data_IF_087150857294
#
_entry.id   IF_087150857294
#
_cell.length_a   1.000
_cell.length_b   1.000
_cell.length_c   1.000
_cell.angle_alpha   90.00
_cell.angle_beta   90.00
_cell.angle_gamma   90.00
#
_symmetry.space_group_name_H-M   'P 1'
#
loop_
_entity.id
_entity.type
_entity.pdbx_description
1 polymer ?
#
# COMPACT_ATOMS: atom_id res chain seq x y z
N UNK A 1 7.18 -17.56 -5.53
CA UNK A 1 6.00 -16.70 -5.90
C UNK A 1 5.14 -18.22 -5.74
N UNK A 2 5.01 -18.79 -5.27
CA UNK A 2 4.20 -19.82 -5.18
C UNK A 2 2.60 -19.77 -4.88
N UNK A 3 2.45 -19.16 -3.98
CA UNK A 3 1.56 -18.30 -2.52
C UNK A 3 0.35 -17.88 -3.51
N UNK A 4 1.08 -16.32 -4.30
CA UNK A 4 0.32 -15.77 -5.94
C UNK A 4 -0.33 -16.44 -6.77
N UNK A 5 0.40 -17.83 -7.27
CA UNK A 5 -0.06 -18.41 -8.23
C UNK A 5 -1.86 -19.09 -7.96
N UNK A 6 -1.10 -19.93 -6.48
CA UNK A 6 -2.41 -20.35 -6.28
C UNK A 6 -3.77 -20.05 -5.88
N UNK A 7 -3.73 -18.81 -5.19
CA UNK A 7 -4.94 -18.03 -4.67
C UNK A 7 -5.52 -17.08 -5.95
N UNK A 8 -4.31 -16.71 -6.95
CA UNK A 8 -5.28 -16.44 -8.44
C UNK A 8 -5.97 -17.06 -8.90
N UNK A 9 -5.30 -18.38 -9.34
CA UNK A 9 -5.88 -19.77 -10.08
C UNK A 9 -7.17 -19.71 -9.39
N UNK A 10 -7.62 -19.78 -7.33
CA UNK A 10 -8.65 -19.62 -7.26
C UNK A 10 -9.46 -18.75 -7.29
N UNK A 11 -8.97 -17.94 -7.47
CA UNK A 11 -10.03 -16.41 -7.08
C UNK A 11 -10.53 -15.98 -8.59
N UNK A 12 -9.76 -16.48 -9.11
CA UNK A 12 -9.93 -15.95 -11.07
C UNK A 12 -10.32 -17.38 -11.76
N UNK A 13 -10.34 -18.81 -11.18
CA UNK A 13 -11.17 -19.83 -11.74
C UNK A 13 -10.39 -19.98 -13.01
N UNK A 14 -8.75 -19.95 -12.64
CA UNK A 14 -7.82 -20.54 -13.71
C UNK A 14 -7.55 -19.64 -14.94
N UNK A 15 -8.47 -18.47 -15.20
CA UNK A 15 -8.17 -17.47 -16.05
C UNK A 15 -6.74 -16.84 -16.20
N UNK A 16 -5.89 -16.85 -15.60
CA UNK A 16 -4.33 -16.57 -15.65
C UNK A 16 -3.13 -17.72 -15.60
N UNK A 17 -3.73 -19.06 -15.74
CA UNK A 17 -3.25 -20.24 -15.07
C UNK A 17 -1.92 -20.42 -16.63
N UNK A 18 -2.30 -20.13 -17.73
CA UNK A 18 -1.88 -20.48 -18.90
C UNK A 18 -0.45 -19.36 -19.34
N UNK A 19 -1.27 -18.16 -19.38
CA UNK A 19 -1.00 -16.42 -19.48
C UNK A 19 0.18 -16.37 -18.86
N UNK A 20 0.73 -15.41 -19.76
CA UNK A 20 2.47 -14.63 -19.20
C UNK A 20 1.93 -13.90 -18.35
N UNK A 21 3.17 -13.61 -16.94
CA UNK A 21 3.17 -12.88 -16.02
C UNK A 21 2.54 -11.66 -15.70
N UNK A 22 2.82 -10.60 -17.10
CA UNK A 22 1.97 -8.94 -17.64
C UNK A 22 1.06 -9.23 -18.10
N UNK A 23 0.17 -10.43 -17.52
CA UNK A 23 -1.27 -10.54 -17.91
C UNK A 23 -2.25 -10.79 -16.87
N UNK A 24 -1.58 -11.06 -15.30
CA UNK A 24 -1.66 -11.31 -14.47
C UNK A 24 -2.27 -9.91 -14.10
N UNK A 25 -2.98 -9.68 -13.06
CA UNK A 25 -4.10 -8.46 -12.19
C UNK A 25 -2.79 -8.07 -11.65
N UNK A 26 -2.82 -6.58 -11.96
CA UNK A 26 -2.10 -5.68 -11.17
C UNK A 26 -2.88 -5.36 -9.91
N UNK A 27 -2.37 -5.42 -8.50
CA UNK A 27 -2.67 -4.98 -7.60
C UNK A 27 -2.85 -3.77 -6.90
N UNK A 28 -4.27 -3.46 -6.25
CA UNK A 28 -4.27 -1.71 -5.21
C UNK A 28 -5.15 -1.70 -4.67
N UNK A 29 -5.56 -0.47 -4.34
CA UNK A 29 -6.73 -0.45 -3.05
C UNK A 29 -7.87 0.44 -3.77
N UNK A 30 -8.99 0.31 -3.49
CA UNK A 30 -10.29 1.48 -3.57
C UNK A 30 -9.87 2.23 -2.36
N UNK A 31 -9.68 3.78 -2.74
CA UNK A 31 -9.57 4.61 -1.55
C UNK A 31 -10.52 5.41 -1.34
N UNK A 32 -11.84 4.28 -0.70
CA UNK A 32 -13.04 4.91 -0.28
C UNK A 32 -13.33 5.65 0.87
N UNK A 33 -12.11 5.46 1.85
CA UNK A 33 -11.81 6.77 2.73
C UNK A 33 -11.46 7.81 2.59
N UNK A 34 -10.90 8.28 1.26
CA UNK A 34 -10.30 9.34 0.53
C UNK A 34 -8.85 9.92 1.35
N UNK A 35 -8.05 8.57 1.99
CA UNK A 35 -6.81 9.17 2.54
C UNK A 35 -6.04 9.50 1.70
N UNK A 36 -5.48 10.86 2.03
CA UNK A 36 -4.72 11.85 0.95
C UNK A 36 -3.12 10.47 1.09
N UNK A 37 -3.00 9.81 1.45
CA UNK A 37 -1.68 8.69 0.90
C UNK A 37 -2.51 7.43 0.43
N UNK A 38 -3.51 7.52 0.06
CA UNK A 38 -3.96 6.53 -0.97
C UNK A 38 -4.65 5.10 0.01
N UNK A 39 -5.19 4.15 -0.79
CA UNK A 39 -6.02 3.02 0.10
C UNK A 39 -5.49 2.16 0.85
N UNK A 40 -4.21 1.85 0.55
CA UNK A 40 -3.64 0.70 1.25
C UNK A 40 -2.00 1.19 1.50
N UNK A 41 -1.75 2.00 2.61
CA UNK A 41 -0.42 2.55 3.08
C UNK A 41 -0.09 1.83 3.84
N UNK A 42 -0.35 0.40 3.83
CA UNK A 42 -0.25 -0.62 4.37
C UNK A 42 1.25 -0.86 3.72
N UNK A 43 1.13 -0.70 2.11
CA UNK A 43 2.12 -1.59 1.66
C UNK A 43 3.37 -0.49 0.70
N UNK A 44 3.41 0.80 1.70
CA UNK A 44 4.01 1.74 1.53
C UNK A 44 3.93 3.45 1.07
N UNK A 45 4.56 4.50 1.28
CA UNK A 45 4.14 5.46 1.41
C UNK A 45 4.28 6.62 -0.26
N UNK A 46 4.30 5.12 -1.20
CA UNK A 46 3.81 6.06 -2.58
C UNK A 46 3.01 5.40 -3.51
N UNK A 47 1.99 5.58 -4.50
CA UNK A 47 0.56 5.30 -4.69
C UNK A 47 1.11 5.68 -6.68
N UNK A 48 0.75 4.88 -7.15
CA UNK A 48 0.07 5.28 -8.37
C UNK A 48 -1.47 5.78 -8.00
N UNK A 49 -1.80 6.57 -8.41
CA UNK A 49 -3.43 6.73 -8.89
C UNK A 49 -3.65 6.54 -10.48
N UNK A 50 -4.74 5.97 -10.20
CA UNK A 50 -5.26 5.58 -12.14
C UNK A 50 -6.55 6.32 -12.15
N UNK A 51 -6.67 6.43 -13.36
CA UNK A 51 -7.54 7.19 -14.31
C UNK A 51 -8.69 6.20 -14.39
N UNK A 52 -9.90 6.37 -14.47
CA UNK A 52 -11.52 5.76 -14.56
C UNK A 52 -11.12 4.52 -15.34
N UNK A 53 -10.48 4.99 -16.64
CA UNK A 53 -10.60 4.04 -17.82
C UNK A 53 -10.41 2.43 -17.20
N UNK A 54 -9.49 2.26 -16.10
CA UNK A 54 -9.02 0.94 -15.44
C UNK A 54 -9.89 0.69 -15.08
N UNK A 55 -11.29 0.97 -13.90
CA UNK A 55 -12.49 0.49 -13.48
C UNK A 55 -12.95 -0.43 -14.32
N UNK A 56 -13.36 -0.08 -15.46
CA UNK A 56 -13.91 -0.77 -16.64
C UNK A 56 -13.21 -2.90 -16.64
N UNK A 57 -12.30 -2.74 -16.31
CA UNK A 57 -11.84 -4.07 -16.11
C UNK A 57 -11.01 -4.33 -14.53
N UNK A 58 -11.23 -3.78 -13.49
CA UNK A 58 -11.15 -3.91 -12.32
C UNK A 58 -12.08 -4.37 -11.50
N UNK A 59 -11.53 -5.77 -11.33
CA UNK A 59 -12.95 -6.64 -10.00
C UNK A 59 -11.95 -5.66 -8.49
N UNK A 60 -13.08 -5.88 -7.58
CA UNK A 60 -12.39 -5.91 -6.16
C UNK A 60 -13.22 -6.77 -5.22
N UNK A 61 -12.44 -6.89 -4.04
CA UNK A 61 -12.33 -8.10 -2.77
C UNK A 61 -12.44 -7.27 -1.63
N UNK A 62 -13.45 -8.02 -0.85
CA UNK A 62 -12.99 -7.41 0.56
C UNK A 62 -13.68 -8.66 1.67
N UNK A 63 -12.74 -9.00 2.91
CA UNK A 63 -11.79 -8.34 2.81
C UNK A 63 -10.71 -8.56 1.74
N UNK A 64 -9.29 -7.77 2.14
CA UNK A 64 -7.90 -8.72 0.82
C UNK A 64 -8.27 -10.38 0.08
N UNK A 65 -7.62 -10.57 -0.53
CA UNK A 65 -7.78 -11.85 -1.03
C UNK A 65 -6.66 -12.53 -0.18
N UNK A 66 -6.06 -12.04 0.57
CA UNK A 66 -5.20 -12.89 1.35
C UNK A 66 -6.50 -13.91 2.62
N UNK A 67 -7.60 -13.53 2.68
CA UNK A 67 -8.23 -13.67 3.65
C UNK A 67 -9.64 -14.70 3.02
N UNK A 68 -9.31 -14.95 1.66
CA UNK A 68 -10.44 -15.95 1.30
C UNK A 68 -11.57 -15.01 1.15
N UNK A 69 -11.71 -13.90 0.37
CA UNK A 69 -13.26 -13.46 0.89
C UNK A 69 -14.28 -14.18 0.04
N UNK A 70 -15.52 -13.72 0.05
CA UNK A 70 -16.61 -14.31 -0.67
C UNK A 70 -16.99 -13.00 -1.51
N UNK A 71 -16.86 -11.80 -0.64
CA UNK A 71 -17.63 -10.61 -1.11
C UNK A 71 -16.60 -10.10 -2.34
N UNK A 72 -17.25 -9.97 -3.39
CA UNK A 72 -16.94 -9.42 -4.93
C UNK A 72 -17.29 -7.78 -5.39
N UNK A 73 -17.08 -7.37 -5.92
CA UNK A 73 -17.59 -6.13 -6.31
C UNK A 73 -17.08 -5.73 -7.47
N UNK A 74 -17.69 -4.71 -9.05
CA UNK A 74 -17.19 -4.15 -10.13
C UNK A 74 -17.94 -2.49 -9.61
N UNK A 75 -17.11 -2.02 -10.64
CA UNK A 75 -17.37 -0.26 -10.44
C UNK A 75 -18.86 -0.14 -10.71
N UNK A 76 -19.65 -1.13 -11.91
CA UNK A 76 -20.99 -0.35 -12.06
C UNK A 76 -22.34 -1.75 -10.44
N UNK A 77 -21.69 -2.18 -9.66
CA UNK A 77 -22.47 -2.86 -8.62
C UNK A 77 -21.20 -2.65 -7.26
N UNK A 78 -20.92 -1.89 -6.89
CA UNK A 78 -20.02 -1.68 -5.86
C UNK A 78 -20.55 -1.77 -4.19
N UNK A 79 -21.11 -2.88 -4.01
CA UNK A 79 -21.73 -3.07 -2.65
C UNK A 79 -20.49 -3.21 -1.51
N UNK A 80 -19.15 -3.52 -1.39
CA UNK A 80 -18.45 -3.64 -0.92
C UNK A 80 -18.06 -2.35 0.01
N UNK A 81 -18.20 -0.90 -0.41
CA UNK A 81 -18.30 0.23 0.50
C UNK A 81 -19.23 -0.01 1.80
N UNK A 82 -20.03 -0.12 1.84
CA UNK A 82 -21.25 -0.45 2.76
C UNK A 82 -20.45 -1.67 3.43
N UNK A 83 -20.12 -2.14 3.20
CA UNK A 83 -19.18 -3.76 3.82
C UNK A 83 -18.15 -2.72 4.96
N UNK A 84 -17.47 -2.58 3.73
CA UNK A 84 -16.16 -2.14 4.72
C UNK A 84 -16.77 -0.69 5.75
N UNK A 85 -17.43 -0.05 5.44
CA UNK A 85 -18.03 1.15 6.03
C UNK A 85 -18.12 0.50 7.54
N UNK A 86 -19.25 -0.72 7.48
CA UNK A 86 -19.65 -1.38 8.91
C UNK A 86 -18.83 -2.27 9.29
N UNK A 87 -17.20 -2.55 9.35
CA UNK A 87 -16.29 -3.57 9.55
C UNK A 87 -15.60 -2.74 10.60
N UNK A 88 -14.97 -3.32 11.70
CA UNK A 88 -14.31 -2.44 12.21
C UNK A 88 -12.83 -3.09 12.24
N UNK A 89 -11.69 -2.78 11.29
CA UNK A 89 -10.54 -3.25 10.82
C UNK A 89 -9.57 -2.13 11.71
N UNK A 90 -8.01 -2.54 12.05
CA UNK A 90 -6.75 -1.66 12.25
C UNK A 90 -6.94 -0.75 10.75
N UNK A 91 -6.51 0.64 10.84
CA UNK A 91 -6.80 1.28 9.75
C UNK A 91 -6.01 0.69 8.76
N UNK A 92 -4.85 0.20 8.97
CA UNK A 92 -3.59 -0.24 7.90
C UNK A 92 -4.67 -1.69 7.33
N UNK A 93 -5.23 -2.52 7.71
CA UNK A 93 -6.25 -3.59 6.98
C UNK A 93 -7.52 -3.04 6.52
N UNK A 94 -8.19 -1.66 6.61
CA UNK A 94 -9.47 -1.02 6.43
C UNK A 94 -9.09 -0.16 4.74
N UNK A 95 -9.15 -1.32 3.68
CA UNK A 95 -9.04 -1.18 2.47
C UNK A 95 -9.70 -2.17 1.88
N UNK A 96 -10.33 -2.06 0.66
CA UNK A 96 -11.01 -2.50 -0.54
C UNK A 96 -9.96 -3.31 -1.85
N UNK A 97 -9.36 -3.80 -1.39
CA UNK A 97 -8.54 -4.35 -2.85
C UNK A 97 -9.02 -4.51 -3.95
N UNK A 98 -8.29 -4.10 -4.71
CA UNK A 98 -8.53 -3.72 -6.14
C UNK A 98 -7.92 -4.31 -7.15
N UNK A 99 -8.07 -5.16 -8.31
CA UNK A 99 -7.50 -6.46 -9.21
C UNK A 99 -8.03 -5.65 -10.14
N UNK A 100 -6.68 -5.46 -10.91
CA UNK A 100 -7.07 -4.43 -12.70
C UNK A 100 -6.44 -5.73 -13.21
N UNK A 101 -7.39 -6.07 -14.06
CA UNK A 101 -7.05 -7.00 -15.07
C UNK A 101 -6.14 -6.55 -16.21
N UNK A 102 -5.36 -6.85 -16.47
CA UNK A 102 -4.37 -6.95 -17.60
C UNK A 102 -3.08 -5.88 -16.94
N UNK A 103 -2.31 -5.35 -18.30
CA UNK A 103 -1.39 -4.03 -17.96
C UNK A 103 -2.00 -2.95 -17.67
N UNK A 104 -0.68 -2.39 -16.41
CA UNK A 104 -1.58 -0.97 -16.31
C UNK A 104 -0.21 0.01 -17.07
N UNK A 105 -0.06 0.64 -17.59
CA UNK A 105 0.27 1.69 -18.82
C UNK A 105 1.01 3.11 -18.01
N UNK A 106 1.84 3.71 -18.20
CA UNK A 106 1.92 4.72 -16.78
C UNK A 106 1.44 6.02 -18.04
N UNK A 107 1.83 6.00 -19.71
CA UNK A 107 1.11 7.03 -20.66
C UNK A 107 -0.24 7.36 -20.63
N UNK A 108 -1.23 5.92 -20.23
CA UNK A 108 -2.83 6.09 -20.39
C UNK A 108 -3.70 5.86 -19.24
N UNK A 109 -3.04 5.34 -18.48
CA UNK A 109 -3.78 4.51 -17.26
C UNK A 109 -3.34 5.16 -15.88
N UNK A 110 -2.39 6.21 -15.75
CA UNK A 110 -2.35 6.61 -14.45
C UNK A 110 -2.45 8.18 -14.89
N UNK A 111 -3.01 9.06 -13.71
CA UNK A 111 -3.03 10.23 -13.49
C UNK A 111 -1.58 10.49 -13.15
N UNK A 112 -1.59 10.08 -11.51
CA UNK A 112 -0.26 10.80 -10.93
C UNK A 112 0.31 9.60 -9.95
N UNK A 113 1.76 9.76 -9.86
CA UNK A 113 2.53 9.49 -9.16
C UNK A 113 2.55 9.89 -7.38
N UNK A 114 1.80 9.61 -6.61
CA UNK A 114 2.02 10.43 -5.62
C UNK A 114 2.72 10.08 -4.27
N UNK A 115 3.84 10.58 -4.17
CA UNK A 115 5.24 10.31 -2.85
C UNK A 115 4.99 10.95 -2.02
N UNK A 116 5.66 10.35 -0.65
CA UNK A 116 5.45 10.70 0.49
C UNK A 116 7.18 12.72 0.50
N UNK A 117 6.64 13.12 1.07
CA UNK A 117 7.64 14.50 0.86
C UNK A 117 9.23 13.95 1.77
N UNK A 118 9.50 13.06 2.00
CA UNK A 118 10.54 12.79 2.28
C UNK A 118 11.20 12.40 1.23
N UNK A 119 11.18 11.87 -0.46
CA UNK A 119 11.76 11.69 -1.46
C UNK A 119 12.23 13.15 -2.03
N UNK A 120 11.24 14.53 -1.81
CA UNK A 120 11.65 15.67 -2.25
C UNK A 120 13.57 15.64 -2.19
N UNK A 121 13.89 16.27 -3.41
CA UNK A 121 15.13 16.68 -3.96
C UNK A 121 16.32 15.17 -3.89
N UNK A 122 15.71 13.70 -3.72
CA UNK A 122 16.50 12.80 -4.03
C UNK A 122 16.07 11.86 -5.20
N UNK A 123 17.22 10.87 -5.01
CA UNK A 123 17.15 9.71 -6.67
C UNK A 123 15.63 9.14 -6.90
N UNK A 124 14.98 9.11 -5.79
CA UNK A 124 13.23 9.17 -6.50
C UNK A 124 12.69 9.64 -6.93
N UNK A 125 12.60 11.02 -6.34
CA UNK A 125 12.18 12.26 -7.21
C UNK A 125 13.04 12.36 -8.38
N UNK A 126 13.65 11.90 -8.83
CA UNK A 126 14.64 11.99 -9.81
C UNK A 126 13.79 11.38 -10.81
N UNK A 127 14.01 10.00 -10.62
CA UNK A 127 12.92 9.05 -11.18
C UNK A 127 11.85 8.91 -11.19
N UNK A 128 11.14 9.37 -10.46
CA UNK A 128 9.07 9.62 -10.75
C UNK A 128 9.23 10.72 -11.74
N UNK A 129 10.04 11.60 -12.00
CA UNK A 129 9.91 12.78 -13.04
C UNK A 129 10.18 12.11 -14.18
N UNK A 130 11.15 11.13 -14.28
CA UNK A 130 11.29 10.10 -15.75
C UNK A 130 9.97 9.56 -16.34
N UNK A 131 9.16 9.13 -15.41
CA UNK A 131 8.02 8.20 -15.61
C UNK A 131 7.13 8.70 -16.31
N UNK A 132 6.86 10.08 -16.93
CA UNK A 132 6.05 10.66 -17.41
C UNK A 132 4.72 11.22 -17.30
N UNK A 133 4.72 11.02 -16.27
CA UNK A 133 3.43 11.25 -15.54
C UNK A 133 3.61 12.20 -14.29
N UNK A 134 2.09 12.94 -14.16
CA UNK A 134 2.30 13.93 -13.40
C UNK A 134 2.62 13.55 -11.59
N UNK A 135 3.92 14.15 -10.86
CA UNK A 135 4.29 13.71 -9.67
C UNK A 135 3.63 14.90 -8.72
N UNK A 136 2.78 14.00 -7.67
CA UNK A 136 1.93 14.87 -6.42
C UNK A 136 2.55 14.60 -5.16
N UNK A 137 2.21 15.26 -4.18
CA UNK A 137 2.74 14.86 -2.62
C UNK A 137 1.33 14.54 -1.70
N UNK A 138 1.63 13.91 -1.01
CA UNK A 138 0.59 13.81 0.13
C UNK A 138 0.91 14.68 1.07
N UNK A 139 0.85 14.84 2.45
CA UNK A 139 1.03 15.43 3.64
C UNK A 139 2.56 14.83 4.81
N UNK A 140 2.67 13.33 4.23
CA UNK A 140 3.63 12.69 5.09
C UNK A 140 3.80 12.27 6.27
N UNK A 141 4.32 10.69 5.51
CA UNK A 141 4.59 10.17 7.22
C UNK A 141 5.63 10.82 7.80
N UNK A 142 5.49 10.55 9.51
CA UNK A 142 6.22 10.99 10.67
C UNK A 142 6.13 10.72 12.06
N UNK A 143 6.71 10.01 12.46
CA UNK A 143 6.60 9.20 13.62
C UNK A 143 7.80 9.52 14.52
N UNK A 144 7.54 10.22 15.51
CA UNK A 144 8.50 10.31 16.85
C UNK A 144 8.80 9.24 17.25
N UNK A 145 9.67 8.97 18.29
CA UNK A 145 9.92 7.76 18.79
C UNK A 145 9.40 7.90 20.52
N UNK A 146 9.04 9.03 21.02
CA UNK A 146 8.29 9.15 22.04
C UNK A 146 6.99 8.57 21.68
N UNK A 147 6.19 8.94 20.59
CA UNK A 147 4.92 8.20 19.94
C UNK A 147 5.28 7.26 19.92
N UNK A 148 6.17 6.80 19.32
CA UNK A 148 6.59 5.11 19.00
C UNK A 148 6.65 4.20 20.18
N UNK A 149 7.08 4.54 21.29
CA UNK A 149 7.34 3.64 22.56
C UNK A 149 5.80 3.91 23.27
N UNK A 150 4.55 4.21 23.04
CA UNK A 150 3.50 4.76 23.91
C UNK A 150 2.82 3.20 23.33
N UNK A 151 3.53 2.75 22.37
CA UNK A 151 2.16 1.59 21.58
C UNK A 151 2.98 0.11 21.67
N UNK A 152 3.17 -0.62 22.65
CA UNK A 152 3.85 -1.75 22.32
C UNK A 152 3.39 -2.56 22.05
N UNK A 153 2.31 -2.72 22.21
CA UNK A 153 0.84 -3.76 22.00
C UNK A 153 0.45 -3.99 20.51
N UNK A 154 0.82 -2.98 19.73
CA UNK A 154 0.34 -2.94 18.08
C UNK A 154 0.92 -4.03 17.46
N UNK A 155 2.22 -3.68 17.54
CA UNK A 155 2.60 -5.37 16.43
C UNK A 155 4.36 -5.64 17.57
N UNK A 156 4.15 -5.35 18.91
CA UNK A 156 5.37 -6.03 19.47
C UNK A 156 6.40 -5.18 19.90
N UNK A 157 6.80 -5.10 21.44
CA UNK A 157 7.86 -4.32 21.81
C UNK A 157 9.30 -4.61 21.07
N UNK A 158 9.61 -5.76 20.56
CA UNK A 158 10.84 -5.73 19.92
C UNK A 158 10.61 -5.19 18.54
N UNK A 159 9.64 -4.08 17.69
CA UNK A 159 9.72 -3.49 16.70
C UNK A 159 9.64 -2.17 17.22
N UNK A 160 9.10 -1.77 18.16
CA UNK A 160 9.24 -0.46 18.89
C UNK A 160 10.95 -0.53 18.99
N UNK A 161 11.39 -0.95 19.46
CA UNK A 161 13.18 -1.15 19.67
C UNK A 161 14.06 -0.95 18.88
N UNK A 162 13.12 -1.75 17.44
CA UNK A 162 13.95 -1.90 16.01
C UNK A 162 13.49 -0.18 15.87
N UNK A 163 12.36 0.18 15.40
CA UNK A 163 11.95 1.62 15.21
C UNK A 163 12.59 2.60 15.63
N UNK A 164 13.16 2.41 17.33
CA UNK A 164 13.80 3.18 18.02
C UNK A 164 15.35 3.48 17.57
N UNK A 165 15.79 2.43 17.10
CA UNK A 165 17.29 2.12 16.73
C UNK A 165 17.66 2.81 15.48
N UNK A 166 16.94 2.47 14.62
CA UNK A 166 16.35 3.13 13.24
C UNK A 166 16.37 4.51 12.74
N UNK A 167 15.50 5.30 13.93
CA UNK A 167 14.91 6.57 13.80
C UNK A 167 16.68 7.67 14.18
N UNK A 168 16.33 8.58 13.17
CA UNK A 168 17.33 9.56 12.53
C UNK A 168 17.16 10.80 13.81
N UNK A 169 17.09 11.24 14.67
CA UNK A 169 17.10 12.15 15.28
C UNK A 169 16.03 11.97 15.95
N UNK A 170 15.87 10.52 16.67
CA UNK A 170 14.69 10.38 17.08
C UNK A 170 13.25 10.77 16.46
N UNK A 171 13.51 10.60 15.34
CA UNK A 171 11.82 10.55 14.36
C UNK A 171 12.21 9.72 13.08
N UNK A 172 11.41 8.63 12.78
CA UNK A 172 11.25 7.81 11.84
C UNK A 172 10.08 8.31 10.60
N UNK A 173 10.67 8.10 9.27
CA UNK A 173 9.98 8.57 7.74
C UNK A 173 9.90 7.31 7.23
N UNK A 174 8.97 7.59 5.99
CA UNK A 174 9.31 6.50 5.20
C UNK A 174 11.34 6.13 4.23
N UNK A 175 11.41 7.06 4.26
CA UNK A 175 12.86 6.81 3.57
C UNK A 175 13.92 6.34 4.50
N UNK A 176 13.52 6.49 5.92
CA UNK A 176 14.76 5.90 6.99
C UNK A 176 14.26 4.49 7.19
N UNK A 177 13.11 4.00 7.34
CA UNK A 177 12.54 2.39 6.99
C UNK A 177 13.24 1.54 5.50
N UNK A 178 13.45 2.65 4.69
CA UNK A 178 13.25 2.14 3.10
C UNK A 178 14.44 1.91 3.27
N UNK A 179 15.39 2.58 3.60
CA UNK A 179 17.21 2.07 3.61
C UNK A 179 17.73 1.12 4.45
N UNK A 180 16.41 1.15 5.69
CA UNK A 180 16.65 -0.28 6.71
C UNK A 180 16.32 -1.42 5.69
N UNK A 181 15.41 -1.27 4.97
CA UNK A 181 14.75 -2.19 4.33
C UNK A 181 15.91 -2.87 3.00
N UNK A 182 16.30 -1.54 2.15
CA UNK A 182 17.71 -1.96 1.33
C UNK A 182 18.79 -2.67 1.26
N UNK A 183 19.11 -1.81 3.33
CA UNK A 183 20.41 -2.52 3.52
C UNK A 183 20.69 -4.14 4.14
N UNK A 184 19.68 -4.29 3.98
CA UNK A 184 19.36 -6.10 4.24
C UNK A 184 20.39 -6.49 5.68
N UNK A 185 19.75 -5.51 7.08
CA UNK A 185 20.84 -6.03 8.04
C UNK A 185 19.94 -6.48 9.19
N UNK A 186 18.25 -6.52 8.43
CA UNK A 186 17.62 -6.62 9.40
C UNK A 186 16.33 -7.63 8.68
N UNK A 187 15.99 -8.31 9.90
CA UNK A 187 14.54 -9.41 9.22
C UNK A 187 13.62 -8.47 8.31
N UNK A 188 13.66 -8.48 6.99
CA UNK A 188 12.67 -7.95 6.68
C UNK A 188 10.91 -7.88 6.76
N UNK A 189 10.63 -8.86 7.55
CA UNK A 189 9.64 -9.19 8.38
C UNK A 189 9.57 -7.93 9.26
N UNK A 190 10.85 -7.80 10.27
CA UNK A 190 10.82 -7.05 11.34
C UNK A 190 10.33 -5.42 10.69
N UNK A 191 11.32 -5.28 9.74
CA UNK A 191 11.06 -3.66 8.87
C UNK A 191 9.88 -3.53 8.32
N UNK A 192 9.11 -4.28 7.85
CA UNK A 192 7.66 -4.53 7.47
C UNK A 192 6.56 -3.87 8.96
N UNK A 193 7.23 -4.99 10.12
CA UNK A 193 6.33 -3.95 11.22
C UNK A 193 6.71 -2.75 11.56
N UNK A 194 7.95 -2.04 11.66
CA UNK A 194 8.48 -0.95 11.91
C UNK A 194 7.73 0.45 10.76
N UNK A 195 7.36 -0.11 9.46
CA UNK A 195 6.58 0.37 8.80
C UNK A 195 5.28 0.61 8.85
N UNK A 196 4.60 -0.65 9.49
CA UNK A 196 3.46 -0.41 10.61
C UNK A 196 2.92 0.14 11.16
N UNK A 197 4.15 0.25 12.00
CA UNK A 197 3.91 1.61 13.05
C UNK A 197 4.21 3.05 12.53
N UNK A 198 5.03 3.06 11.80
CA UNK A 198 5.06 5.16 10.87
C UNK A 198 3.29 5.26 10.40
N UNK A 199 3.32 3.94 9.57
CA UNK A 199 2.13 4.34 8.68
C UNK A 199 0.73 4.36 9.47
N UNK A 200 0.36 3.86 11.04
CA UNK A 200 -0.62 3.90 11.71
C UNK A 200 -0.56 5.04 12.49
N UNK A 201 0.91 5.49 12.75
CA UNK A 201 0.72 6.48 14.15
C UNK A 201 1.79 8.22 13.75
N UNK A 202 2.07 7.49 12.42
CA UNK A 202 3.27 8.41 11.55
C UNK A 202 2.19 9.56 10.57
N UNK A 203 0.78 9.02 10.35
CA UNK A 203 0.16 10.18 9.41
C UNK A 203 0.22 11.58 10.16
N UNK A 204 0.20 12.51 9.31
CA UNK A 204 -0.09 14.00 9.80
C UNK A 204 -1.14 14.40 9.39
N UNK A 205 -2.31 14.04 8.88
CA UNK A 205 -3.06 14.22 8.68
C UNK A 205 -4.12 13.28 9.62
N UNK A 206 -4.83 14.02 10.40
CA UNK A 206 -6.20 13.52 10.52
C UNK A 206 -7.35 14.20 11.14
#
# INVERSE_FOLDING_TARGET
GGDRWRWESRIFDGAYDEGGAHERPVYGALNFRRKPAGGAPRFGSAHFRLTPQTLARTTFCYPDSFFEPSDFGVAARMGLIELALADHQDELDDYIEAQVHGPVRLDSHVEALVLDPCYRGTAVEAAALRLGCPVEWHPGFRLGVEELRRHPGYRGREYVDLGTQLAVDGVLDPRIVGYAARAGRHDPQAVKKVWHYLARFGATWK
#
